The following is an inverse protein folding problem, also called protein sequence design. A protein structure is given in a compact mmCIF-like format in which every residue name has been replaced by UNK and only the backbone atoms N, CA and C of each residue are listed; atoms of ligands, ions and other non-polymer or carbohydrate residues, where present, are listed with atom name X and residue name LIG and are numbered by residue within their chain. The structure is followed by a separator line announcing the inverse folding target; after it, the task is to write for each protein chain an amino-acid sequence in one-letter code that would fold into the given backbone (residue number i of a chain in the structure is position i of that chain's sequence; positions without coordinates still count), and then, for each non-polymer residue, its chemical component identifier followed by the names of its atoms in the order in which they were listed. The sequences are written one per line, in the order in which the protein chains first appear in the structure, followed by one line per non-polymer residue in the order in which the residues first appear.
data_IF_974149783118
#
_entry.id   IF_974149783118
#
_cell.length_a   1.000
_cell.length_b   1.000
_cell.length_c   1.000
_cell.angle_alpha   90.00
_cell.angle_beta   90.00
_cell.angle_gamma   90.00
#
_symmetry.space_group_name_H-M   'P 1'
#
loop_
_entity.id
_entity.type
_entity.pdbx_description
1 polymer ?
#
# COMPACT_ATOMS: atom_id res chain seq x y z
N UNK A 1 -5.63 -4.53 3.08
CA UNK A 1 -5.37 -5.62 3.32
C UNK A 1 -4.41 -5.02 2.21
N UNK A 2 -3.04 -4.77 2.44
CA UNK A 2 -2.27 -4.35 1.93
C UNK A 2 -1.15 -5.37 0.56
N UNK A 3 -1.30 -5.02 -0.31
CA UNK A 3 -0.56 -6.53 -1.46
C UNK A 3 0.62 -6.03 -1.79
N UNK A 4 2.17 -6.50 -1.25
CA UNK A 4 3.07 -5.92 -1.53
C UNK A 4 3.95 -6.68 -2.87
N UNK A 5 3.92 -5.70 -3.83
CA UNK A 5 5.04 -6.51 -4.94
C UNK A 5 6.31 -5.83 -4.94
N UNK A 6 7.55 -6.81 -5.22
CA UNK A 6 8.65 -6.87 -5.06
C UNK A 6 9.12 -6.48 -7.02
N UNK A 7 9.36 -5.35 -7.05
CA UNK A 7 9.90 -4.70 -8.29
C UNK A 7 10.86 -4.82 -8.52
N UNK A 8 11.65 -5.62 -9.41
CA UNK A 8 13.46 -5.18 -10.06
C UNK A 8 13.28 -4.45 -10.95
N UNK A 9 13.94 -3.18 -11.11
CA UNK A 9 14.20 -2.44 -11.85
C UNK A 9 15.73 -2.34 -11.82
N UNK A 10 15.84 -1.91 -13.28
CA UNK A 10 17.26 -1.73 -14.12
C UNK A 10 17.32 -0.44 -14.40
N UNK A 11 18.19 0.59 -14.33
CA UNK A 11 18.84 1.45 -14.81
C UNK A 11 20.16 1.66 -14.72
N UNK A 12 20.16 2.69 -15.82
CA UNK A 12 21.76 3.52 -15.74
C UNK A 12 21.71 4.99 -14.84
N UNK A 13 22.57 4.75 -13.30
CA UNK A 13 22.39 6.15 -12.78
C UNK A 13 24.08 6.21 -12.98
N UNK A 14 24.17 8.03 -12.97
CA UNK A 14 25.85 8.40 -13.27
C UNK A 14 26.56 8.41 -11.85
N UNK A 15 27.33 8.09 -11.32
CA UNK A 15 28.19 7.86 -10.28
C UNK A 15 28.84 9.84 -9.86
N UNK A 16 28.08 10.69 -9.22
CA UNK A 16 28.29 11.65 -9.30
C UNK A 16 29.79 12.54 -8.94
N UNK A 17 30.65 11.60 -8.26
CA UNK A 17 32.01 11.51 -7.80
C UNK A 17 32.78 11.23 -8.89
N UNK A 18 32.61 10.12 -10.41
CA UNK A 18 33.46 9.65 -11.59
C UNK A 18 33.12 10.13 -12.89
N UNK A 19 31.91 10.60 -12.52
CA UNK A 19 31.00 11.03 -13.74
C UNK A 19 31.14 9.34 -14.68
N UNK A 20 30.97 8.34 -14.29
CA UNK A 20 30.64 7.20 -15.08
C UNK A 20 29.50 6.69 -14.69
N UNK A 21 28.36 6.26 -16.20
CA UNK A 21 27.47 5.20 -16.40
C UNK A 21 27.62 3.81 -15.72
N UNK A 22 26.92 3.81 -14.35
CA UNK A 22 26.50 2.43 -13.52
C UNK A 22 25.60 1.89 -13.71
N UNK A 23 25.12 0.72 -14.27
CA UNK A 23 24.34 0.19 -13.81
C UNK A 23 23.66 -0.39 -12.89
N UNK A 24 22.34 -0.03 -12.47
CA UNK A 24 22.45 -0.61 -11.17
C UNK A 24 20.97 -2.02 -11.50
N UNK A 25 20.77 -2.37 -10.24
CA UNK A 25 19.91 -4.10 -10.30
C UNK A 25 19.08 -3.90 -9.04
N UNK A 26 18.07 -3.24 -8.67
CA UNK A 26 17.84 -3.08 -7.37
C UNK A 26 16.30 -3.01 -7.40
N UNK A 27 15.79 -4.17 -6.29
CA UNK A 27 14.59 -4.55 -5.93
C UNK A 27 13.70 -3.22 -5.07
N UNK A 28 12.45 -3.27 -5.24
CA UNK A 28 12.16 -1.92 -5.12
C UNK A 28 10.49 -2.65 -4.34
N UNK A 29 10.19 -2.12 -3.57
CA UNK A 29 8.20 -2.71 -2.98
C UNK A 29 7.74 -1.37 -3.35
N UNK A 30 6.63 -2.41 -3.80
CA UNK A 30 5.18 -1.44 -3.95
C UNK A 30 4.19 -1.76 -3.42
N UNK A 31 3.25 -0.72 -2.50
CA UNK A 31 2.04 -1.41 -2.81
C UNK A 31 0.67 -1.30 -4.12
N UNK A 32 0.04 -2.36 -3.96
CA UNK A 32 -0.85 -2.63 -5.35
C UNK A 32 -1.64 -3.38 -5.12
N UNK A 33 -3.41 -3.23 -5.95
CA UNK A 33 -3.86 -4.00 -5.90
C UNK A 33 -3.41 -5.22 -6.83
N UNK A 34 -2.83 -5.39 -7.65
CA UNK A 34 -2.69 -5.98 -9.51
C UNK A 34 -0.91 -5.79 -9.49
N UNK A 35 -0.94 -6.70 -10.57
CA UNK A 35 0.47 -7.17 -11.02
C UNK A 35 0.45 -5.61 -12.12
N UNK A 36 -0.60 -5.25 -12.69
CA UNK A 36 -0.36 -4.33 -13.89
C UNK A 36 -0.47 -3.20 -13.16
N UNK A 37 -1.25 -2.59 -12.21
CA UNK A 37 -1.17 -1.74 -11.17
C UNK A 37 0.04 -1.55 -10.85
N UNK A 38 1.15 -2.53 -10.28
CA UNK A 38 2.53 -2.68 -9.71
C UNK A 38 3.39 -1.78 -10.56
N UNK A 39 2.90 -2.51 -11.81
CA UNK A 39 3.83 -2.12 -12.86
C UNK A 39 3.94 -0.30 -13.72
N UNK A 40 2.30 -0.10 -13.21
CA UNK A 40 2.60 1.78 -13.76
C UNK A 40 2.87 1.95 -12.84
N UNK A 41 2.56 2.13 -11.58
CA UNK A 41 3.06 2.35 -10.47
C UNK A 41 4.86 3.07 -10.20
N UNK A 42 5.36 1.69 -10.87
CA UNK A 42 6.81 1.84 -10.68
C UNK A 42 7.28 2.66 -11.67
N UNK A 43 6.54 2.46 -12.76
CA UNK A 43 6.99 3.16 -14.00
C UNK A 43 7.11 4.69 -13.43
N UNK A 44 5.78 5.46 -13.24
CA UNK A 44 5.91 6.51 -12.72
C UNK A 44 6.62 7.35 -11.91
N UNK A 45 6.92 6.22 -10.28
CA UNK A 45 8.21 6.45 -9.39
C UNK A 45 9.76 6.39 -10.18
N UNK A 46 9.87 5.88 -11.34
CA UNK A 46 11.03 5.63 -11.57
C UNK A 46 11.37 6.57 -13.11
N UNK A 47 10.27 7.20 -13.54
CA UNK A 47 10.53 8.57 -14.40
C UNK A 47 10.62 9.05 -14.04
N UNK A 48 10.13 9.64 -12.23
CA UNK A 48 10.69 10.71 -12.05
C UNK A 48 12.11 10.56 -11.34
N UNK A 49 12.56 9.63 -10.93
CA UNK A 49 13.81 9.28 -9.90
C UNK A 49 14.56 8.82 -11.55
N UNK A 50 15.14 8.45 -12.20
CA UNK A 50 15.90 8.19 -13.54
C UNK A 50 15.63 8.94 -14.88
N UNK A 51 16.74 9.73 -15.07
CA UNK A 51 17.20 10.65 -15.81
C UNK A 51 17.24 9.77 -17.36
N UNK A 52 16.53 8.91 -17.79
CA UNK A 52 17.21 7.76 -19.01
C UNK A 52 15.94 6.93 -18.76
N UNK A 53 16.56 5.74 -20.02
CA UNK A 53 15.26 4.44 -20.40
C UNK A 53 16.08 3.68 -18.58
N UNK A 54 14.95 2.96 -18.23
CA UNK A 54 14.61 1.69 -17.29
C UNK A 54 13.92 0.94 -17.75
N UNK A 55 14.25 -0.45 -17.28
CA UNK A 55 13.36 -1.81 -17.29
C UNK A 55 12.96 -1.97 -15.98
N UNK A 56 12.13 -2.73 -16.05
CA UNK A 56 10.96 -3.65 -15.27
C UNK A 56 11.24 -5.19 -15.16
N UNK A 57 12.39 -5.85 -15.11
CA UNK A 57 12.52 -6.87 -15.87
C UNK A 57 11.50 -8.29 -15.27
N UNK A 58 11.54 -7.69 -13.41
CA UNK A 58 10.49 -8.32 -12.49
C UNK A 58 9.38 -8.53 -12.14
N UNK A 59 8.47 -8.41 -11.77
CA UNK A 59 7.21 -8.29 -10.61
C UNK A 59 6.65 -9.38 -10.18
N UNK A 60 7.29 -9.53 -8.76
CA UNK A 60 6.76 -10.60 -7.83
C UNK A 60 5.87 -10.06 -6.65
N UNK A 61 5.12 -10.79 -6.43
CA UNK A 61 4.42 -10.47 -4.94
C UNK A 61 4.90 -10.92 -3.69
N UNK A 62 5.44 -10.50 -2.76
CA UNK A 62 5.75 -9.97 -1.83
C UNK A 62 5.02 -10.67 -0.86
N UNK A 63 5.23 -11.84 0.12
CA UNK A 63 4.40 -11.85 1.44
C UNK A 63 4.96 -11.32 2.85
N UNK A 64 4.78 -9.80 2.73
CA UNK A 64 4.71 -9.63 3.47
C UNK A 64 3.47 -8.86 4.55
N UNK A 65 3.49 -9.67 5.55
CA UNK A 65 2.36 -8.92 6.40
C UNK A 65 2.22 -8.05 6.81
N UNK A 66 3.47 -7.31 7.43
CA UNK A 66 3.42 -5.72 7.76
C UNK A 66 4.76 -4.97 7.48
N UNK A 67 4.72 -3.87 7.78
CA UNK A 67 5.91 -2.74 7.38
C UNK A 67 5.61 -2.00 8.40
N UNK A 68 7.04 -1.82 9.16
CA UNK A 68 7.08 -0.74 9.59
C UNK A 68 8.17 0.08 9.24
N UNK A 69 7.81 1.49 9.30
CA UNK A 69 8.33 2.34 8.49
C UNK A 69 8.61 3.61 9.80
N UNK A 70 10.39 3.67 9.38
CA UNK A 70 10.91 4.58 10.52
C UNK A 70 11.68 5.99 9.95
N UNK A 71 11.54 7.23 9.92
CA UNK A 71 12.32 8.03 9.43
C UNK A 71 13.47 8.19 9.80
N UNK A 72 14.39 7.40 10.41
CA UNK A 72 15.91 7.66 10.88
C UNK A 72 16.59 6.02 10.87
N UNK A 73 15.88 4.93 9.91
CA UNK A 73 16.33 4.18 9.28
C UNK A 73 17.04 3.97 7.77
N UNK A 74 18.04 3.73 7.21
CA UNK A 74 18.09 3.13 6.40
C UNK A 74 18.31 2.30 5.66
N UNK A 75 18.19 0.95 6.04
CA UNK A 75 18.26 -0.13 5.57
C UNK A 75 16.97 -1.03 5.79
N UNK A 76 15.99 -1.86 4.84
CA UNK A 76 15.25 -2.69 5.17
C UNK A 76 15.59 -4.22 6.00
N UNK A 77 15.04 -4.71 7.05
CA UNK A 77 15.03 -5.75 7.31
C UNK A 77 13.83 -6.63 7.56
N UNK A 78 14.08 -7.91 6.72
CA UNK A 78 13.15 -8.38 6.66
C UNK A 78 13.27 -9.74 8.14
N UNK A 79 11.87 -9.27 9.22
CA UNK A 79 11.77 -10.17 10.32
C UNK A 79 10.79 -11.32 10.09
N UNK A 80 11.17 -12.50 10.27
CA UNK A 80 10.43 -13.58 10.55
C UNK A 80 9.83 -14.15 11.55
N UNK A 81 8.72 -13.39 12.24
CA UNK A 81 7.95 -13.51 13.05
C UNK A 81 6.76 -15.18 13.46
N UNK A 82 6.88 -15.93 13.96
CA UNK A 82 5.83 -17.20 14.51
C UNK A 82 5.32 -16.98 15.89
N UNK A 83 4.22 -17.03 15.78
CA UNK A 83 2.98 -17.46 16.55
C UNK A 83 2.47 -18.09 16.58
N UNK A 84 1.88 -18.77 18.12
CA UNK A 84 0.99 -20.06 18.57
C UNK A 84 -0.54 -19.37 18.49
N UNK A 85 -1.08 -19.74 17.20
CA UNK A 85 -2.73 -19.69 17.54
C UNK A 85 -3.43 -20.75 17.89
N UNK A 86 -4.42 -20.40 18.82
CA UNK A 86 -5.15 -21.67 18.63
C UNK A 86 -6.01 -21.90 17.95
N UNK A 87 -6.38 -22.90 17.24
CA UNK A 87 -7.91 -23.32 16.47
C UNK A 87 -9.23 -23.60 17.24
N UNK A 88 -10.14 -22.24 17.29
CA UNK A 88 -11.10 -22.16 18.46
C UNK A 88 -11.88 -24.03 18.08
N UNK A 89 -12.03 -24.31 17.01
CA UNK A 89 -12.79 -25.31 16.39
C UNK A 89 -12.08 -27.02 16.68
N UNK A 90 -10.72 -26.81 16.42
CA UNK A 90 -9.97 -28.23 17.06
C UNK A 90 -9.24 -28.43 18.02
N UNK A 91 -9.01 -27.28 19.15
CA UNK A 91 -8.41 -27.15 20.04
C UNK A 91 -6.46 -27.18 20.11
N UNK A 92 -6.52 -27.34 18.77
CA UNK A 92 -5.16 -27.45 18.34
C UNK A 92 -4.13 -26.50 17.98
N UNK A 93 -3.40 -26.02 18.65
CA UNK A 93 -2.03 -25.27 18.50
C UNK A 93 -1.43 -25.00 16.71
N UNK A 94 -1.65 -24.22 16.17
CA UNK A 94 -1.36 -23.85 14.86
C UNK A 94 0.15 -22.57 15.16
N UNK A 95 0.91 -23.16 14.42
CA UNK A 95 1.88 -22.41 14.46
C UNK A 95 1.77 -21.40 13.00
N UNK A 96 1.34 -20.33 13.42
CA UNK A 96 1.77 -19.49 11.83
C UNK A 96 2.65 -18.56 11.89
N UNK A 97 3.12 -18.67 10.48
CA UNK A 97 4.92 -17.59 10.86
C UNK A 97 4.25 -16.49 9.37
N UNK A 98 4.62 -14.82 10.16
CA UNK A 98 4.88 -14.03 9.55
C UNK A 98 5.36 -13.56 8.83
N UNK A 99 6.06 -12.77 7.59
CA UNK A 99 7.00 -11.73 7.52
C UNK A 99 7.01 -10.52 7.61
N UNK A 100 7.97 -10.04 8.13
CA UNK A 100 7.29 -8.45 8.79
C UNK A 100 8.20 -7.99 7.91
N UNK A 101 8.28 -6.90 7.45
CA UNK A 101 9.74 -5.45 7.11
C UNK A 101 9.70 -4.60 7.73
N UNK A 102 11.18 -4.41 8.61
CA UNK A 102 10.99 -2.81 9.48
C UNK A 102 12.17 -2.31 9.01
N UNK A 103 12.01 -0.44 9.32
CA UNK A 103 13.31 0.22 8.50
C UNK A 103 14.14 0.31 9.74
N UNK A 104 15.50 0.07 9.53
CA UNK A 104 16.40 0.66 10.85
C UNK A 104 18.01 0.64 10.58
N UNK A 105 18.99 1.42 11.03
CA UNK A 105 20.24 1.54 10.83
C UNK A 105 21.11 0.03 11.22
N UNK A 106 20.55 -0.87 12.03
CA UNK A 106 21.61 -2.12 12.56
C UNK A 106 20.41 -2.80 12.75
N UNK A 107 21.34 -4.32 12.77
CA UNK A 107 19.92 -5.52 13.11
C UNK A 107 19.95 -5.41 14.89
N UNK A 108 20.75 -4.70 15.83
CA UNK A 108 20.33 -4.63 16.63
C UNK A 108 18.67 -3.62 17.11
N UNK A 109 19.30 -2.68 16.50
CA UNK A 109 17.76 -1.67 16.47
C UNK A 109 16.60 -2.08 15.39
N UNK A 110 16.65 -3.02 14.43
CA UNK A 110 15.65 -3.56 13.77
C UNK A 110 14.70 -4.97 15.13
N UNK A 111 15.59 -5.24 15.64
CA UNK A 111 15.26 -6.52 16.83
C UNK A 111 14.45 -5.45 17.80
N UNK A 112 14.89 -4.60 18.29
CA UNK A 112 14.07 -3.71 19.14
C UNK A 112 13.01 -3.36 18.59
N UNK A 113 12.68 -3.09 17.38
CA UNK A 113 12.02 -2.45 16.72
C UNK A 113 10.70 -3.47 16.46
N UNK A 114 11.20 -4.15 16.00
CA UNK A 114 10.00 -5.83 15.87
C UNK A 114 9.46 -6.21 17.07
N UNK A 115 10.34 -6.06 18.13
CA UNK A 115 9.73 -6.75 19.24
C UNK A 115 9.34 -5.52 20.01
N UNK A 116 9.15 -4.22 19.77
CA UNK A 116 7.94 -2.85 20.40
C UNK A 116 7.10 -3.08 19.37
N UNK A 117 7.11 -3.25 18.18
CA UNK A 117 5.84 -3.13 17.01
C UNK A 117 5.01 -4.67 17.92
N UNK A 118 5.44 -5.93 18.34
CA UNK A 118 5.52 -6.92 18.58
C UNK A 118 4.68 -6.99 20.30
N UNK A 119 4.91 -5.54 20.46
CA UNK A 119 4.41 -6.19 22.52
C UNK A 119 2.78 -5.63 22.84
N UNK A 120 2.30 -5.05 21.38
CA UNK A 120 0.92 -4.93 21.61
C UNK A 120 0.40 -6.58 21.32
N UNK A 121 0.57 -7.26 21.20
CA UNK A 121 0.13 -9.22 21.05
C UNK A 121 -0.22 -9.16 21.81
N UNK A 122 -1.19 -9.61 22.63
CA UNK A 122 -1.41 -10.62 23.13
C UNK A 122 -1.28 -12.23 23.35
N UNK A 123 -0.64 -12.61 21.98
CA UNK A 123 0.04 -14.22 21.58
C UNK A 123 1.07 -13.79 21.66
N UNK A 124 1.92 -15.10 21.80
CA UNK A 124 2.99 -15.59 22.40
C UNK A 124 3.57 -15.56 21.04
N UNK A 125 5.03 -14.85 20.72
CA UNK A 125 5.43 -14.69 19.37
C UNK A 125 7.07 -15.34 19.93
N UNK A 126 7.71 -15.76 18.58
CA UNK A 126 9.24 -16.00 18.46
C UNK A 126 9.47 -15.20 17.18
N UNK A 127 10.42 -14.37 17.04
CA UNK A 127 11.71 -13.60 16.25
C UNK A 127 12.48 -15.16 15.85
N UNK A 128 11.94 -15.39 14.71
CA UNK A 128 12.47 -17.10 14.06
C UNK A 128 13.78 -16.15 13.48
N UNK A 129 13.89 -15.30 12.43
CA UNK A 129 15.00 -14.60 12.18
C UNK A 129 14.88 -13.25 11.92
N UNK A 130 15.82 -12.51 11.95
CA UNK A 130 16.26 -10.85 11.20
C UNK A 130 17.66 -11.32 10.38
N UNK A 131 17.12 -10.61 9.32
CA UNK A 131 17.93 -10.63 7.56
C UNK A 131 17.69 -9.46 7.32
N UNK A 132 18.93 -8.41 6.93
CA UNK A 132 19.03 -7.33 5.81
C UNK A 132 18.33 -7.86 4.61
N UNK A 133 17.45 -6.98 4.42
CA UNK A 133 17.01 -6.86 2.84
C UNK A 133 17.81 -6.10 1.36
N UNK A 134 17.63 -6.84 0.49
CA UNK A 134 17.90 -5.91 -0.64
C UNK A 134 17.22 -5.10 -1.09
N UNK A 135 16.06 -4.70 -0.72
CA UNK A 135 15.09 -3.76 -0.71
C UNK A 135 15.89 -2.09 -0.64
N UNK A 136 15.80 -1.38 -1.84
CA UNK A 136 16.41 0.06 -1.93
C UNK A 136 15.18 0.70 -1.29
N UNK A 137 14.25 0.29 -1.51
CA UNK A 137 13.09 1.67 -1.30
C UNK A 137 11.78 0.70 -1.37
N UNK A 138 10.68 1.48 -0.40
CA UNK A 138 8.97 0.63 -0.51
C UNK A 138 8.33 2.19 -0.72
N UNK A 139 7.64 1.98 -1.90
CA UNK A 139 6.51 3.09 -2.41
C UNK A 139 5.08 2.22 -1.72
N UNK A 140 4.60 2.89 -0.40
CA UNK A 140 3.62 2.84 0.05
C UNK A 140 2.27 2.88 -1.18
N UNK A 141 0.89 2.79 -0.60
CA UNK A 141 -0.16 3.30 -1.47
C UNK A 141 -0.47 4.08 -0.99
N UNK A 142 -0.11 5.81 -1.45
CA UNK A 142 -0.89 6.96 -1.31
C UNK A 142 -2.26 6.86 -1.97
N UNK A 143 -3.01 6.84 -1.38
CA UNK A 143 -4.39 7.15 -2.06
C UNK A 143 -4.94 9.01 -2.52
N UNK A 144 -3.72 9.65 -2.17
CA UNK A 144 -3.93 10.89 -2.34
C UNK A 144 -3.37 11.64 -3.73
N UNK A 145 -2.34 10.48 -4.05
CA UNK A 145 -2.59 11.21 -6.07
C UNK A 145 -3.67 11.25 -6.71
N UNK A 146 -5.19 10.47 -6.32
CA UNK A 146 -6.54 10.85 -6.74
C UNK A 146 -6.87 12.00 -6.72
N UNK A 147 -5.62 13.09 -6.61
CA UNK A 147 -6.57 14.55 -7.14
C UNK A 147 -5.81 14.98 -8.15
N UNK A 148 -6.16 14.49 -8.95
CA UNK A 148 -6.11 15.16 -10.74
C UNK A 148 -7.76 15.68 -10.45
N UNK A 149 -7.28 17.22 -10.61
CA UNK A 149 -8.14 17.94 -10.68
C UNK A 149 -9.12 17.47 -11.69
N UNK A 150 -10.63 17.25 -11.22
CA UNK A 150 -11.84 16.82 -11.62
C UNK A 150 -11.68 17.54 -13.13
N UNK A 151 -11.75 17.14 -14.46
CA UNK A 151 -11.93 17.72 -15.77
C UNK A 151 -12.91 18.44 -15.45
N UNK A 152 -13.02 20.14 -15.47
CA UNK A 152 -14.10 20.73 -15.85
C UNK A 152 -15.63 20.29 -16.46
N UNK A 153 -15.40 19.30 -17.28
CA UNK A 153 -16.66 18.74 -17.63
C UNK A 153 -17.65 17.47 -16.63
N UNK A 154 -17.05 17.30 -15.80
CA UNK A 154 -17.53 16.17 -15.11
C UNK A 154 -18.27 16.87 -13.81
N UNK A 155 -19.18 16.24 -13.49
CA UNK A 155 -19.73 16.75 -11.96
C UNK A 155 -19.71 15.21 -11.02
N UNK A 156 -19.62 15.48 -9.71
CA UNK A 156 -19.12 14.66 -8.69
C UNK A 156 -20.58 13.74 -8.83
N UNK A 157 -20.47 12.24 -8.69
CA UNK A 157 -21.71 11.61 -8.48
C UNK A 157 -22.46 11.94 -7.39
N UNK A 158 -21.76 11.91 -6.25
CA UNK A 158 -22.62 12.55 -5.10
C UNK A 158 -23.07 14.20 -5.27
N UNK A 159 -23.05 15.06 -5.84
CA UNK A 159 -23.96 15.44 -6.76
C UNK A 159 -24.97 15.51 -7.82
N UNK A 160 -24.72 14.38 -8.25
CA UNK A 160 -25.96 14.00 -9.21
C UNK A 160 -26.81 12.85 -8.22
N UNK A 161 -26.60 12.42 -7.47
CA UNK A 161 -27.74 11.64 -6.53
C UNK A 161 -28.07 12.41 -5.49
N UNK A 162 -27.37 14.00 -5.21
CA UNK A 162 -28.09 14.60 -4.40
C UNK A 162 -29.66 15.71 -5.42
N UNK A 163 -29.07 15.66 -6.27
CA UNK A 163 -29.92 15.88 -7.83
C UNK A 163 -30.95 15.04 -8.02
N UNK A 164 -30.98 14.05 -7.88
CA UNK A 164 -32.17 13.04 -8.35
C UNK A 164 -32.80 12.65 -7.10
N UNK A 165 -32.44 13.38 -5.90
CA UNK A 165 -33.39 12.57 -4.73
C UNK A 165 -34.43 13.88 -4.76
N UNK A 166 -33.30 15.42 -5.20
CA UNK A 166 -34.48 16.02 -5.02
C UNK A 166 -35.61 16.70 -6.06
N UNK A 167 -34.97 16.10 -7.08
CA UNK A 167 -36.08 15.73 -8.54
C UNK A 167 -37.37 15.25 -8.02
N UNK A 168 -36.33 13.46 -7.28
CA UNK A 168 -37.39 13.11 -6.91
C UNK A 168 -38.43 13.27 -5.89
N UNK A 169 -37.88 14.20 -4.89
CA UNK A 169 -38.64 14.56 -3.96
C UNK A 169 -39.63 15.94 -4.54
N UNK A 170 -39.59 16.81 -5.40
CA UNK A 170 -40.02 17.68 -5.91
C UNK A 170 -41.77 17.22 -6.94
N UNK A 171 -41.26 16.02 -7.18
CA UNK A 171 -42.14 15.29 -8.25
C UNK A 171 -43.64 14.97 -7.45
N UNK A 172 -42.70 14.37 -6.11
CA UNK A 172 -44.44 13.82 -5.45
C UNK A 172 -44.58 15.42 -4.42
N UNK A 173 -44.47 15.85 -4.26
CA UNK A 173 -45.35 17.17 -3.94
C UNK A 173 -46.18 17.97 -4.70
N UNK A 174 -46.21 17.67 -6.10
CA UNK A 174 -47.41 18.32 -6.90
C UNK A 174 -48.66 17.29 -6.91
N UNK A 175 -48.43 16.03 -6.66
CA UNK A 175 -49.81 15.72 -6.86
C UNK A 175 -50.40 15.35 -5.48
N UNK A 176 -50.71 15.91 -4.18
CA UNK A 176 -51.87 16.39 -2.94
C UNK A 176 -51.92 17.40 -2.67
N UNK A 177 -52.57 17.86 -3.78
CA UNK A 177 -53.89 19.11 -2.97
C UNK A 177 -55.32 18.66 -3.43
N UNK A 178 -55.69 17.74 -3.11
CA UNK A 178 -57.13 17.18 -3.40
C UNK A 178 -58.01 18.24 -3.95
N UNK A 179 -58.64 17.56 -4.77
CA UNK A 179 -60.23 17.34 -5.29
C UNK A 179 -61.42 18.16 -4.65
N UNK A 180 -62.49 18.83 -5.49
CA UNK A 180 -63.53 18.82 -4.91
C UNK A 180 -63.89 19.83 -4.00
N UNK A 181 -64.17 20.62 -3.35
CA UNK A 181 -65.31 21.86 -2.76
C UNK A 181 -66.02 21.82 -3.83
N UNK A 182 -67.48 21.08 -3.46
CA UNK A 182 -68.55 21.30 -3.93
C UNK A 182 -69.46 21.78 -2.85
N UNK A 183 -70.51 22.46 -3.14
CA UNK A 183 -71.49 23.42 -2.25
C UNK A 183 -72.41 22.59 -2.08
N UNK A 184 -73.83 22.90 -0.85
CA UNK A 184 -74.49 22.96 -0.54
C UNK A 184 -75.26 21.28 -0.05
#
# INVERSE_FOLDING_TARGET
MNTWFECKVKYETIDEQTGKEKKVNLPYLIDAVSYTEAESRIHAEMEQYVRGEFSVPSIKKANYTDLFFYDDGDKWYKCKVVYVAIDENAGKEKKVSNQMLVCASDLKEAYDRINESMSGMTVDYDIAAIIESTIADVFPYFKDEVNEPIPDHLTPLSEYEAKQEKSDADFVEEDDVNSYSEDI
#
